data_IF_341045885486
#
_entry.id   IF_341045885486
#
_cell.length_a   1.000
_cell.length_b   1.000
_cell.length_c   1.000
_cell.angle_alpha   90.00
_cell.angle_beta   90.00
_cell.angle_gamma   90.00
#
_symmetry.space_group_name_H-M   'P 1'
#
loop_
_entity.id
_entity.type
_entity.pdbx_description
1 polymer ?
#
# COMPACT_ATOMS: atom_id res chain seq x y z
N UNK A 1 -55.02 38.29 17.32
CA UNK A 1 -53.38 38.80 17.07
C UNK A 1 -52.55 38.15 17.33
N UNK A 2 -52.09 38.07 18.96
CA UNK A 2 -51.19 37.36 19.37
C UNK A 2 -50.78 35.50 18.67
N UNK A 3 -51.61 34.61 18.03
CA UNK A 3 -51.88 33.35 18.71
C UNK A 3 -51.28 33.16 16.89
N UNK A 4 -51.79 33.78 16.01
CA UNK A 4 -51.07 34.05 14.52
C UNK A 4 -49.64 34.01 14.42
N UNK A 5 -49.22 34.87 15.04
CA UNK A 5 -47.48 34.78 14.77
C UNK A 5 -46.88 33.84 15.38
N UNK A 6 -47.54 33.50 16.72
CA UNK A 6 -46.57 32.06 17.07
C UNK A 6 -46.54 31.07 16.36
N UNK A 7 -47.38 30.76 15.33
CA UNK A 7 -47.88 29.56 14.66
C UNK A 7 -46.64 30.06 13.15
N UNK A 8 -46.54 31.33 12.54
CA UNK A 8 -45.45 31.39 11.99
C UNK A 8 -43.83 31.30 11.78
N UNK A 9 -43.98 31.75 13.14
CA UNK A 9 -42.05 31.78 13.91
C UNK A 9 -41.77 30.40 14.42
N UNK A 10 -42.74 29.41 14.73
CA UNK A 10 -42.49 27.83 14.74
C UNK A 10 -42.04 27.59 13.50
N UNK A 11 -43.09 27.61 12.40
CA UNK A 11 -43.14 27.03 11.48
C UNK A 11 -41.21 27.68 10.03
N UNK A 12 -41.01 29.01 10.97
CA UNK A 12 -39.90 29.49 9.99
C UNK A 12 -38.54 28.98 10.65
N UNK A 13 -38.67 28.88 12.12
CA UNK A 13 -37.59 27.86 13.16
C UNK A 13 -37.43 26.33 12.64
N UNK A 14 -39.06 25.89 12.16
CA UNK A 14 -38.51 24.36 11.50
C UNK A 14 -38.06 24.20 10.32
N UNK A 15 -38.13 25.23 9.65
CA UNK A 15 -37.85 25.16 8.23
C UNK A 15 -36.27 25.62 8.16
N UNK A 16 -35.92 26.69 9.11
CA UNK A 16 -34.34 27.20 9.29
C UNK A 16 -33.74 26.09 9.54
N UNK A 17 -34.13 24.87 10.54
CA UNK A 17 -33.67 23.92 11.11
C UNK A 17 -33.39 23.21 10.67
N UNK A 18 -34.54 22.90 9.15
CA UNK A 18 -34.89 21.76 8.31
C UNK A 18 -33.49 22.21 7.16
N UNK A 19 -33.45 22.97 6.91
CA UNK A 19 -32.48 23.81 5.77
C UNK A 19 -31.14 23.46 6.34
N UNK A 20 -30.56 23.95 7.94
CA UNK A 20 -29.23 24.33 8.10
C UNK A 20 -29.16 22.60 8.43
N UNK A 21 -30.19 21.80 8.66
CA UNK A 21 -29.60 20.27 8.80
C UNK A 21 -29.11 19.49 7.24
N UNK A 22 -30.37 19.78 6.34
CA UNK A 22 -29.43 19.94 4.68
C UNK A 22 -28.19 20.34 4.57
N UNK A 23 -28.18 21.57 4.63
CA UNK A 23 -26.58 21.90 5.10
C UNK A 23 -25.80 21.49 5.31
N UNK A 24 -25.61 21.14 6.28
CA UNK A 24 -24.48 20.01 7.26
C UNK A 24 -24.20 18.90 6.70
N UNK A 25 -25.66 18.25 6.17
CA UNK A 25 -25.20 16.64 5.71
C UNK A 25 -24.12 17.26 4.63
N UNK A 26 -24.98 17.56 3.65
CA UNK A 26 -24.64 18.08 2.51
C UNK A 26 -22.47 18.66 2.71
N UNK A 27 -22.58 19.86 3.06
CA UNK A 27 -21.21 19.73 3.90
C UNK A 27 -20.35 18.67 4.25
N UNK A 28 -20.83 17.62 5.23
CA UNK A 28 -19.96 16.46 5.33
C UNK A 28 -19.84 15.33 4.12
N UNK A 29 -20.90 15.66 3.09
CA UNK A 29 -20.87 14.61 2.05
C UNK A 29 -19.99 15.26 0.91
N UNK A 30 -19.54 16.87 1.30
CA UNK A 30 -18.79 17.08 -0.27
C UNK A 30 -17.24 17.41 -0.24
N UNK A 31 -16.89 17.14 1.14
CA UNK A 31 -15.33 17.08 2.13
C UNK A 31 -15.26 18.59 1.13
N UNK A 32 -15.25 20.00 1.45
CA UNK A 32 -14.84 20.76 0.92
C UNK A 32 -13.43 21.32 0.60
N UNK A 33 -12.59 21.22 2.10
CA UNK A 33 -11.09 21.10 2.08
C UNK A 33 -10.57 20.31 0.92
N UNK A 34 -11.27 19.15 0.21
CA UNK A 34 -11.00 18.09 -0.76
C UNK A 34 -9.67 16.88 0.25
N UNK A 35 -9.74 16.83 1.51
CA UNK A 35 -9.31 15.79 2.10
C UNK A 35 -9.72 15.40 2.93
N UNK A 36 -9.81 13.91 3.00
CA UNK A 36 -10.63 13.06 3.73
C UNK A 36 -9.85 12.38 4.42
N UNK A 37 -9.90 11.97 5.96
CA UNK A 37 -9.08 11.05 6.64
C UNK A 37 -10.19 9.58 6.77
N UNK A 38 -9.89 8.26 6.37
CA UNK A 38 -10.67 7.61 6.88
C UNK A 38 -9.58 6.41 8.20
N UNK A 39 -9.82 6.36 9.04
CA UNK A 39 -8.95 5.19 10.07
C UNK A 39 -10.15 4.37 9.98
N UNK A 40 -9.37 3.01 10.32
CA UNK A 40 -10.06 1.49 10.14
C UNK A 40 -10.61 1.44 11.43
N UNK A 41 -11.37 0.97 12.32
CA UNK A 41 -11.90 0.92 13.58
C UNK A 41 -12.84 -0.71 14.08
N UNK A 42 -11.93 -2.04 13.92
CA UNK A 42 -12.77 -3.24 14.14
C UNK A 42 -13.36 -3.57 14.66
N UNK A 43 -14.53 -4.18 14.08
CA UNK A 43 -16.00 -4.63 14.16
C UNK A 43 -16.66 -3.00 14.76
N UNK A 44 -16.58 -2.20 14.05
CA UNK A 44 -17.27 -0.74 14.53
C UNK A 44 -18.13 -0.85 12.55
N UNK A 45 -19.57 -1.30 13.32
CA UNK A 45 -19.90 -0.73 11.86
C UNK A 45 -20.26 0.39 11.40
N UNK A 46 -20.12 1.29 12.25
CA UNK A 46 -19.84 2.84 11.44
C UNK A 46 -18.63 2.82 11.39
N UNK A 47 -17.32 2.23 10.96
CA UNK A 47 -16.02 2.54 10.46
C UNK A 47 -16.43 2.51 9.28
N UNK A 48 -15.33 3.78 8.68
CA UNK A 48 -15.76 4.10 7.01
C UNK A 48 -14.86 2.86 6.02
N UNK A 49 -14.00 2.00 6.79
CA UNK A 49 -13.16 0.80 6.27
C UNK A 49 -13.60 -0.33 6.93
N UNK A 50 -14.04 -1.28 5.95
CA UNK A 50 -14.73 -2.72 6.35
C UNK A 50 -13.19 -3.37 6.97
N UNK A 51 -13.93 -4.31 7.94
CA UNK A 51 -12.80 -5.67 8.25
C UNK A 51 -12.38 -6.28 7.39
N UNK A 52 -11.13 -6.51 7.42
CA UNK A 52 -10.98 -8.25 6.48
C UNK A 52 -11.84 -9.12 6.01
N UNK A 53 -11.97 -9.60 4.79
CA UNK A 53 -12.58 -10.48 4.14
C UNK A 53 -12.02 -11.16 3.50
N UNK A 54 -12.49 -12.42 2.67
CA UNK A 54 -13.66 -13.23 3.25
C UNK A 54 -12.82 -13.90 4.93
N UNK A 55 -13.80 -14.15 5.54
CA UNK A 55 -13.83 -14.28 7.29
C UNK A 55 -12.95 -15.26 7.25
N UNK A 56 -13.44 -16.74 6.63
CA UNK A 56 -12.87 -18.05 6.67
C UNK A 56 -11.05 -18.14 6.41
N UNK A 57 -10.45 -16.95 5.92
CA UNK A 57 -9.22 -16.34 5.50
C UNK A 57 -8.49 -15.45 6.96
N UNK A 58 -9.51 -15.35 7.58
CA UNK A 58 -8.74 -14.51 8.98
C UNK A 58 -8.80 -15.33 10.16
N UNK A 59 -8.41 -15.06 11.43
CA UNK A 59 -8.24 -15.24 12.41
C UNK A 59 -8.53 -13.85 13.29
N UNK A 60 -9.45 -13.80 13.95
CA UNK A 60 -9.90 -12.71 15.21
C UNK A 60 -9.09 -13.30 16.28
N UNK A 61 -8.17 -12.26 16.49
CA UNK A 61 -7.24 -12.19 17.74
C UNK A 61 -8.22 -11.52 18.66
N UNK A 62 -8.21 -12.22 20.31
CA UNK A 62 -8.86 -11.88 20.88
C UNK A 62 -8.39 -11.11 22.20
N UNK A 63 -7.28 -10.45 21.63
CA UNK A 63 -6.41 -8.73 21.99
C UNK A 63 -6.54 -7.75 21.33
N UNK A 64 -7.09 -6.61 22.12
CA UNK A 64 -8.15 -5.78 21.98
C UNK A 64 -7.75 -4.18 21.19
N UNK A 65 -6.59 -4.78 20.50
CA UNK A 65 -6.11 -3.73 19.56
C UNK A 65 -6.60 -3.30 17.74
N UNK A 66 -7.63 -3.76 17.30
CA UNK A 66 -8.07 -3.74 16.56
C UNK A 66 -7.74 -4.58 15.23
N UNK A 67 -6.25 -5.86 15.13
CA UNK A 67 -5.43 -5.95 14.77
C UNK A 67 -6.49 -7.46 14.08
N UNK A 68 -6.05 -7.66 12.77
CA UNK A 68 -6.39 -8.47 12.38
C UNK A 68 -5.37 -9.57 11.66
N UNK A 69 -5.72 -11.45 11.75
CA UNK A 69 -4.61 -11.58 11.51
C UNK A 69 -5.28 -12.88 10.60
N UNK A 70 -4.39 -12.99 9.27
CA UNK A 70 -4.29 -14.08 8.08
C UNK A 70 -3.68 -14.94 7.44
N UNK A 71 -4.04 -15.98 7.22
CA UNK A 71 -3.02 -17.21 6.96
C UNK A 71 -3.11 -17.78 5.37
N UNK A 72 -4.36 -17.07 4.90
CA UNK A 72 -4.55 -17.48 3.57
C UNK A 72 -4.94 -16.43 2.63
N UNK A 73 -3.92 -16.36 1.06
CA UNK A 73 -4.44 -15.24 0.62
C UNK A 73 -5.25 -15.56 -0.54
N UNK A 74 -5.81 -14.22 -1.01
CA UNK A 74 -5.88 -12.94 -0.58
C UNK A 74 -6.75 -12.47 0.43
N UNK A 75 -5.84 -11.07 0.67
CA UNK A 75 -7.86 -10.51 1.96
C UNK A 75 -8.05 -9.18 1.32
N UNK A 76 -9.14 -9.08 1.74
CA UNK A 76 -9.70 -7.76 0.99
C UNK A 76 -10.26 -6.46 1.90
N UNK A 77 -10.62 -5.65 1.58
CA UNK A 77 -10.94 -4.70 2.53
C UNK A 77 -11.31 -3.76 1.73
N UNK A 78 -12.84 -2.54 1.90
CA UNK A 78 -13.26 -1.82 1.27
C UNK A 78 -13.41 -0.82 2.03
N UNK A 79 -13.48 0.74 1.36
CA UNK A 79 -13.40 1.99 2.06
C UNK A 79 -13.84 3.06 1.17
N UNK A 80 -15.06 3.30 2.40
CA UNK A 80 -15.93 4.29 2.01
C UNK A 80 -15.65 5.70 1.66
N UNK A 81 -15.78 6.19 0.37
CA UNK A 81 -15.60 7.30 -0.28
C UNK A 81 -16.87 7.60 -0.53
N UNK A 82 -17.34 9.17 -0.18
CA UNK A 82 -18.86 9.43 -0.62
C UNK A 82 -18.24 10.28 -2.43
N UNK A 83 -16.96 11.19 -2.78
CA UNK A 83 -17.22 11.19 -3.77
C UNK A 83 -15.45 10.47 -4.87
N UNK A 84 -15.50 10.98 -5.60
CA UNK A 84 -14.09 10.87 -7.01
C UNK A 84 -13.19 11.56 -6.08
N UNK A 85 -11.95 11.10 -5.36
CA UNK A 85 -10.74 11.63 -5.29
C UNK A 85 -9.45 11.43 -5.98
N UNK A 86 -9.28 12.55 -6.74
CA UNK A 86 -7.76 12.16 -7.54
C UNK A 86 -6.49 10.61 -6.92
N UNK A 87 -6.20 11.46 -5.96
CA UNK A 87 -5.36 10.11 -5.04
C UNK A 87 -5.51 9.73 -3.63
N UNK A 88 -5.12 8.64 -3.67
CA UNK A 88 -5.96 7.86 -2.46
C UNK A 88 -4.20 7.37 -1.96
N UNK A 89 -4.07 7.57 -1.09
CA UNK A 89 -2.80 7.13 0.66
C UNK A 89 -3.22 6.30 1.64
N UNK A 90 -2.77 5.01 0.80
CA UNK A 90 -3.35 4.12 2.42
C UNK A 90 -1.87 3.73 2.77
N UNK A 91 -2.09 3.58 4.23
CA UNK A 91 -1.01 3.58 5.17
C UNK A 91 -1.71 2.34 5.78
N UNK A 92 -0.51 1.12 6.27
CA UNK A 92 -0.97 -0.12 6.87
C UNK A 92 0.26 -0.18 7.43
N UNK A 93 0.06 -0.86 8.87
CA UNK A 93 0.68 -1.18 9.99
C UNK A 93 0.67 -3.07 9.88
N UNK A 94 1.64 -3.53 9.75
CA UNK A 94 1.46 -5.17 9.89
C UNK A 94 2.59 -5.78 10.56
N UNK A 95 2.58 -6.92 10.82
CA UNK A 95 3.81 -7.86 11.48
C UNK A 95 3.69 -8.96 10.22
N UNK A 96 5.00 -9.03 10.09
CA UNK A 96 5.13 -10.25 8.77
C UNK A 96 6.08 -11.45 9.37
N UNK A 97 5.95 -12.19 9.35
CA UNK A 97 6.12 -13.40 9.97
C UNK A 97 7.60 -13.75 9.09
N UNK A 98 7.32 -14.53 7.77
CA UNK A 98 8.12 -15.27 6.76
C UNK A 98 7.52 -14.84 5.48
N UNK A 99 6.66 -13.98 5.29
CA UNK A 99 6.37 -13.90 4.32
C UNK A 99 7.30 -13.37 2.82
N UNK A 100 8.01 -13.32 2.31
CA UNK A 100 8.91 -12.96 1.31
C UNK A 100 8.38 -11.65 0.75
N UNK A 101 7.17 -11.71 0.33
CA UNK A 101 6.33 -10.73 -0.95
C UNK A 101 5.19 -10.17 0.08
N UNK A 102 4.45 -9.02 0.33
CA UNK A 102 3.68 -8.32 0.70
C UNK A 102 3.26 -7.34 -0.80
N UNK A 103 2.08 -7.00 -0.65
CA UNK A 103 1.49 -6.06 -1.97
C UNK A 103 0.39 -5.59 -1.47
N UNK A 104 0.02 -4.27 -1.71
CA UNK A 104 -1.57 -3.60 -1.52
C UNK A 104 -1.72 -3.57 -3.03
N UNK A 105 -3.30 -3.87 -3.17
CA UNK A 105 -3.61 -3.88 -4.31
C UNK A 105 -4.67 -2.60 -4.75
N UNK A 106 -5.13 -2.15 -5.32
CA UNK A 106 -5.95 -1.02 -5.57
C UNK A 106 -7.00 -1.86 -6.55
N UNK A 107 -8.34 -1.88 -6.16
CA UNK A 107 -9.24 -2.53 -7.40
C UNK A 107 -9.36 -1.31 -8.54
N UNK A 108 -9.13 -1.87 -9.89
CA UNK A 108 -9.38 -1.19 -11.09
C UNK A 108 -10.21 -0.81 -11.81
N UNK A 109 -10.92 -1.98 -11.68
CA UNK A 109 -12.22 -2.40 -12.71
C UNK A 109 -13.35 -3.34 -11.45
N UNK A 110 -14.54 -3.40 -11.79
CA UNK A 110 -15.33 -4.08 -11.50
C UNK A 110 -15.53 -5.51 -11.92
N UNK A 111 -15.56 -5.11 -13.51
CA UNK A 111 -16.09 -6.65 -14.22
C UNK A 111 -14.51 -7.43 -14.69
N UNK A 112 -13.24 -7.03 -14.08
CA UNK A 112 -12.27 -7.60 -14.51
C UNK A 112 -11.55 -8.26 -13.26
N UNK A 113 -11.79 -8.38 -12.02
CA UNK A 113 -11.28 -8.87 -10.45
C UNK A 113 -9.97 -8.36 -10.81
N UNK A 114 -9.15 -7.09 -11.34
CA UNK A 114 -8.08 -6.55 -11.74
C UNK A 114 -7.35 -5.65 -10.45
N UNK A 115 -6.70 -5.49 -10.29
CA UNK A 115 -5.76 -4.71 -9.42
C UNK A 115 -4.54 -4.02 -9.66
N UNK A 116 -4.37 -3.02 -9.56
CA UNK A 116 -3.16 -2.35 -9.73
C UNK A 116 -2.15 -2.84 -8.37
N UNK A 117 -1.10 -3.64 -8.04
CA UNK A 117 -0.61 -4.12 -7.19
C UNK A 117 0.59 -3.00 -6.80
N UNK A 118 1.14 -2.54 -5.63
CA UNK A 118 1.95 -1.85 -5.44
C UNK A 118 2.81 -2.73 -4.07
N UNK A 119 4.09 -2.84 -3.78
CA UNK A 119 4.76 -3.15 -2.77
C UNK A 119 4.41 -2.53 -1.59
N UNK A 120 4.19 -3.39 -0.56
CA UNK A 120 4.39 -2.88 1.09
C UNK A 120 5.69 -3.07 1.68
N UNK A 121 5.82 -4.86 1.54
CA UNK A 121 7.18 -5.33 2.04
C UNK A 121 7.83 -6.28 0.21
N UNK A 122 9.27 -6.43 0.32
CA UNK A 122 9.57 -7.54 -0.02
C UNK A 122 11.40 -7.45 0.59
N UNK A 123 11.31 -8.89 1.50
CA UNK A 123 12.23 -9.36 2.08
C UNK A 123 13.27 -9.17 1.42
N UNK A 124 13.15 -10.18 0.12
CA UNK A 124 14.16 -10.16 -0.84
C UNK A 124 15.17 -9.15 -0.79
N UNK A 125 14.17 -8.03 -1.26
CA UNK A 125 15.24 -6.96 -1.55
C UNK A 125 15.70 -6.15 -0.25
N UNK A 126 14.88 -6.31 0.68
CA UNK A 126 15.44 -5.83 1.88
C UNK A 126 16.82 -6.18 2.66
N UNK A 127 16.95 -7.49 2.42
CA UNK A 127 18.20 -8.63 2.61
C UNK A 127 19.50 -7.85 1.71
N UNK A 128 18.89 -7.89 0.29
CA UNK A 128 19.93 -7.22 -0.63
C UNK A 128 19.97 -5.46 -0.45
N UNK A 129 19.37 -4.95 0.08
CA UNK A 129 19.78 -3.84 0.65
C UNK A 129 21.12 -3.63 2.07
N UNK A 130 20.47 -4.49 3.24
CA UNK A 130 20.89 -4.49 4.13
C UNK A 130 22.27 -5.01 4.22
N UNK A 131 23.08 -6.21 2.84
CA UNK A 131 23.86 -6.52 2.75
C UNK A 131 24.70 -5.09 1.88
N UNK A 132 23.60 -4.43 1.21
CA UNK A 132 24.99 -3.15 0.89
C UNK A 132 25.29 -2.01 1.49
N UNK A 133 24.77 -2.45 3.00
CA UNK A 133 25.18 -1.20 3.80
C UNK A 133 26.05 -1.33 5.45
N UNK A 134 26.64 -2.98 5.26
CA UNK A 134 27.47 -3.43 5.94
C UNK A 134 29.01 -3.15 5.16
N UNK A 135 29.30 -2.15 5.85
CA UNK A 135 31.15 -2.28 5.99
C UNK A 135 31.83 -2.93 5.77
N UNK A 136 32.71 -3.68 4.80
CA UNK A 136 33.54 -4.98 4.67
C UNK A 136 34.13 -5.05 5.84
N UNK A 137 33.51 -6.61 6.37
CA UNK A 137 34.02 -7.13 7.82
C UNK A 137 35.01 -7.46 7.42
N UNK A 138 35.81 -6.10 8.36
CA UNK A 138 37.51 -6.84 8.62
C UNK A 138 38.17 -8.51 8.80
N UNK A 139 39.40 -8.72 7.77
CA UNK A 139 39.09 -10.27 8.41
C UNK A 139 39.96 -9.84 9.86
N UNK A 140 39.70 -11.15 10.52
CA UNK A 140 40.16 -11.72 12.14
C UNK A 140 41.56 -11.18 11.80
N UNK A 141 42.20 -10.29 12.44
CA UNK A 141 42.93 -10.16 12.69
C UNK A 141 43.96 -11.64 12.78
N UNK A 142 45.06 -12.41 12.15
CA UNK A 142 45.53 -13.65 12.58
C UNK A 142 46.31 -13.54 13.78
N UNK A 143 45.84 -13.97 15.10
CA UNK A 143 46.97 -14.03 15.77
C UNK A 143 46.70 -16.03 15.94
N UNK A 144 47.64 -16.42 15.56
CA UNK A 144 48.40 -17.75 16.14
C UNK A 144 47.50 -18.92 17.01
N UNK A 145 46.85 -19.73 16.37
CA UNK A 145 46.92 -21.12 17.20
C UNK A 145 46.02 -21.36 18.29
N UNK A 146 45.08 -21.70 17.66
CA UNK A 146 44.77 -22.90 18.34
C UNK A 146 43.49 -23.64 17.42
N UNK A 147 44.12 -25.50 17.65
CA UNK A 147 43.04 -26.35 17.07
C UNK A 147 41.93 -26.30 17.41
N UNK A 148 40.92 -26.38 16.65
CA UNK A 148 39.22 -26.47 16.47
C UNK A 148 38.20 -26.41 15.61
N UNK A 149 37.81 -27.74 15.33
CA UNK A 149 36.26 -27.70 14.70
C UNK A 149 36.24 -27.06 13.20
N UNK A 150 36.42 -27.55 12.05
CA UNK A 150 35.83 -26.96 10.36
C UNK A 150 34.01 -26.85 10.78
N UNK A 151 33.82 -25.42 11.04
CA UNK A 151 32.51 -25.18 10.97
C UNK A 151 32.53 -25.36 9.31
N UNK A 152 31.19 -25.41 8.23
CA UNK A 152 31.13 -25.91 7.18
C UNK A 152 31.39 -24.10 6.55
N UNK A 153 32.04 -23.93 5.66
CA UNK A 153 31.97 -22.91 4.79
C UNK A 153 30.90 -21.73 4.27
N UNK A 154 30.10 -21.34 4.86
CA UNK A 154 29.53 -19.97 4.09
C UNK A 154 30.12 -19.40 3.04
N UNK A 155 29.31 -20.09 1.86
CA UNK A 155 29.34 -19.70 0.74
C UNK A 155 29.60 -18.37 0.67
N UNK A 156 30.51 -17.88 -0.19
CA UNK A 156 30.67 -16.38 0.14
C UNK A 156 29.81 -16.01 -1.10
N UNK A 157 28.97 -15.27 -0.73
CA UNK A 157 27.61 -14.71 -1.41
C UNK A 157 28.33 -13.14 -1.47
N UNK A 158 28.87 -12.57 -2.50
CA UNK A 158 29.53 -11.42 -3.23
C UNK A 158 28.27 -10.31 -2.71
N UNK A 159 28.24 -9.55 -1.76
CA UNK A 159 27.17 -8.26 -1.30
C UNK A 159 26.63 -7.64 -2.51
N UNK A 160 25.84 -7.14 -2.42
CA UNK A 160 25.15 -6.34 -3.76
C UNK A 160 25.42 -5.28 -3.75
N UNK A 161 26.04 -4.26 -5.00
CA UNK A 161 26.19 -2.97 -4.20
C UNK A 161 25.21 -1.89 -5.33
N UNK A 162 24.38 -1.52 -4.21
CA UNK A 162 23.42 -0.77 -5.09
C UNK A 162 22.50 0.47 -4.58
N UNK A 163 22.66 1.43 -5.54
CA UNK A 163 21.61 2.77 -6.05
C UNK A 163 20.90 3.39 -5.66
N UNK A 164 20.51 4.36 -4.98
CA UNK A 164 18.61 4.81 -5.04
C UNK A 164 18.56 5.83 -6.03
N UNK A 165 17.53 5.90 -6.69
CA UNK A 165 16.87 7.18 -7.71
C UNK A 165 15.53 7.23 -7.57
N UNK A 166 15.58 8.11 -6.46
CA UNK A 166 13.80 8.01 -6.07
C UNK A 166 13.65 7.12 -5.03
N UNK A 167 12.38 6.65 -5.97
CA UNK A 167 11.66 5.55 -5.31
C UNK A 167 12.06 4.11 -5.75
N UNK A 168 13.53 4.08 -7.17
CA UNK A 168 14.03 3.27 -7.70
C UNK A 168 15.33 3.05 -7.52
N UNK A 169 15.58 1.66 -7.43
CA UNK A 169 16.87 1.05 -7.00
C UNK A 169 17.23 0.69 -7.75
N UNK A 170 18.65 0.04 -7.89
CA UNK A 170 19.35 -0.33 -8.81
C UNK A 170 20.75 -1.18 -8.04
N UNK A 171 20.58 -2.46 -8.10
CA UNK A 171 21.56 -3.11 -7.69
C UNK A 171 22.44 -3.92 -8.81
N UNK A 172 23.77 -4.09 -8.40
CA UNK A 172 24.82 -4.71 -9.26
C UNK A 172 25.50 -5.92 -8.44
N UNK A 173 26.14 -7.02 -8.64
CA UNK A 173 26.70 -7.26 -7.88
C UNK A 173 28.33 -7.22 -8.28
N UNK A 174 28.50 -7.06 -9.63
CA UNK A 174 29.90 -6.68 -10.12
C UNK A 174 29.46 -4.80 -10.30
N UNK A 175 30.38 -3.53 -9.74
CA UNK A 175 30.15 -2.87 -10.38
C UNK A 175 30.41 -2.28 -11.63
N UNK A 176 29.89 -2.50 -12.65
CA UNK A 176 30.24 -2.09 -14.28
C UNK A 176 29.77 -0.90 -14.60
N UNK A 177 28.46 -0.59 -14.22
CA UNK A 177 27.90 0.61 -14.41
C UNK A 177 27.98 1.82 -13.13
N UNK A 178 28.03 2.85 -13.59
CA UNK A 178 28.01 3.89 -12.26
C UNK A 178 26.90 4.44 -11.97
N UNK A 179 25.74 4.18 -13.13
CA UNK A 179 24.61 4.46 -12.48
C UNK A 179 23.10 4.03 -14.07
N UNK A 180 22.19 3.88 -13.89
CA UNK A 180 21.10 3.24 -14.18
C UNK A 180 21.34 3.39 -16.02
N UNK A 181 21.21 5.21 -16.40
CA UNK A 181 21.84 5.59 -17.80
C UNK A 181 22.69 4.58 -18.96
N UNK A 182 24.08 4.83 -17.57
CA UNK A 182 25.26 3.96 -18.49
C UNK A 182 24.61 2.51 -18.48
N UNK A 183 23.30 1.69 -17.74
CA UNK A 183 23.63 0.27 -17.85
C UNK A 183 22.81 0.37 -18.77
N UNK A 184 21.17 1.07 -19.09
CA UNK A 184 20.66 0.99 -19.86
C UNK A 184 21.06 1.49 -21.81
N UNK A 185 22.56 1.81 -21.89
CA UNK A 185 22.96 2.74 -22.81
C UNK A 185 23.77 1.09 -23.44
N UNK A 186 24.14 0.29 -23.22
CA UNK A 186 24.68 -0.65 -22.86
C UNK A 186 24.35 -2.01 -22.10
N UNK A 187 23.34 -2.41 -21.89
CA UNK A 187 23.13 -3.60 -20.67
C UNK A 187 23.57 -4.77 -21.43
N UNK A 188 24.17 -5.54 -20.10
CA UNK A 188 24.86 -6.91 -20.57
C UNK A 188 24.79 -7.65 -18.98
N UNK A 189 23.87 -8.97 -19.26
CA UNK A 189 24.16 -9.74 -17.97
C UNK A 189 22.65 -10.24 -17.62
N UNK A 190 22.09 -10.57 -17.08
CA UNK A 190 20.66 -11.64 -16.19
C UNK A 190 20.22 -10.14 -15.33
N UNK A 191 18.83 -10.04 -16.05
CA UNK A 191 18.54 -8.58 -15.47
C UNK A 191 17.19 -9.07 -14.16
N UNK A 192 16.99 -8.52 -13.50
CA UNK A 192 15.83 -8.96 -12.40
C UNK A 192 15.23 -7.15 -12.33
N UNK A 193 13.99 -7.72 -12.68
CA UNK A 193 13.08 -6.70 -12.49
C UNK A 193 11.83 -6.68 -11.19
N UNK A 194 11.36 -5.57 -10.42
CA UNK A 194 10.48 -5.75 -9.66
C UNK A 194 9.84 -4.56 -9.48
N UNK A 195 8.47 -4.47 -10.05
CA UNK A 195 7.25 -3.26 -9.73
C UNK A 195 8.08 -2.01 -10.92
N UNK A 196 8.88 -2.13 -11.84
CA UNK A 196 9.41 -1.10 -13.10
C UNK A 196 8.83 -1.53 -14.44
N UNK A 197 8.83 -0.41 -15.09
CA UNK A 197 8.58 -0.75 -16.29
C UNK A 197 9.64 -0.81 -17.13
N UNK A 198 10.11 -1.69 -17.27
CA UNK A 198 11.20 -2.00 -18.55
C UNK A 198 11.45 -1.83 -19.46
N UNK A 199 12.40 -1.22 -20.36
CA UNK A 199 12.35 -0.83 -22.02
C UNK A 199 11.60 -2.14 -22.88
N UNK A 200 10.70 -1.86 -23.49
CA UNK A 200 10.46 -2.71 -24.48
C UNK A 200 11.58 -3.88 -25.14
N UNK A 201 12.51 -3.29 -25.54
CA UNK A 201 13.64 -3.72 -26.32
C UNK A 201 14.98 -4.50 -25.41
N UNK A 202 14.30 -4.98 -23.81
CA UNK A 202 15.52 -5.49 -23.31
C UNK A 202 14.39 -6.33 -22.50
N UNK A 203 15.19 -7.84 -22.58
CA UNK A 203 14.76 -8.60 -21.80
C UNK A 203 15.25 -8.70 -19.95
N UNK A 204 14.47 -9.25 -19.48
CA UNK A 204 14.37 -9.17 -17.97
C UNK A 204 13.32 -9.93 -17.50
N UNK A 205 13.56 -10.68 -16.52
CA UNK A 205 12.96 -11.76 -15.58
C UNK A 205 12.15 -11.02 -14.11
N UNK A 206 10.78 -11.21 -14.27
CA UNK A 206 10.14 -10.36 -12.71
C UNK A 206 10.03 -11.17 -12.03
N UNK A 207 10.67 -10.14 -10.44
CA UNK A 207 10.65 -11.40 -8.84
C UNK A 207 9.32 -11.59 -9.26
N UNK A 208 9.70 -12.94 -8.40
CA UNK A 208 8.77 -13.62 -7.47
C UNK A 208 8.82 -14.19 -6.70
N UNK A 209 8.51 -14.79 -5.48
CA UNK A 209 8.41 -15.24 -4.17
C UNK A 209 9.69 -16.75 -4.28
N UNK A 210 9.68 -17.34 -5.68
CA UNK A 210 10.47 -17.89 -5.85
C UNK A 210 11.83 -18.45 -6.92
N UNK A 211 11.93 -16.60 -6.86
CA UNK A 211 13.22 -16.20 -7.61
C UNK A 211 14.39 -16.09 -6.95
N UNK A 212 15.63 -17.39 -7.30
CA UNK A 212 17.27 -17.38 -7.18
C UNK A 212 17.77 -15.91 -7.19
N UNK A 213 17.59 -14.81 -6.38
CA UNK A 213 18.92 -13.68 -6.49
C UNK A 213 19.95 -14.40 -7.24
N UNK A 214 20.92 -15.68 -7.25
CA UNK A 214 21.92 -15.87 -7.68
C UNK A 214 22.12 -15.75 -9.16
N UNK A 215 21.32 -15.84 -9.80
CA UNK A 215 20.87 -16.21 -10.84
C UNK A 215 21.17 -14.71 -12.00
N UNK A 216 21.05 -13.81 -11.21
CA UNK A 216 20.93 -12.34 -12.07
C UNK A 216 22.16 -12.00 -11.53
N UNK A 217 22.42 -10.95 -12.54
CA UNK A 217 23.57 -9.95 -11.93
C UNK A 217 22.83 -8.40 -11.65
N UNK A 218 21.98 -8.23 -11.87
CA UNK A 218 21.24 -6.65 -11.63
C UNK A 218 19.57 -7.11 -11.30
N UNK A 219 19.59 -6.19 -10.73
CA UNK A 219 18.26 -5.87 -10.02
C UNK A 219 17.45 -4.38 -10.09
N UNK A 220 16.81 -3.89 -10.57
CA UNK A 220 16.04 -2.84 -11.22
C UNK A 220 14.55 -3.01 -10.47
N UNK A 221 13.96 -2.12 -9.17
CA UNK A 221 12.85 -1.98 -8.86
C UNK A 221 12.46 -0.99 -8.56
N UNK A 222 11.18 -0.64 -8.08
CA UNK A 222 10.88 1.02 -7.51
C UNK A 222 9.96 -0.34 -6.23
N UNK A 223 10.92 0.46 -5.20
CA UNK A 223 10.76 0.21 -3.86
C UNK A 223 11.28 1.07 -3.02
N UNK A 224 9.70 1.05 -1.57
CA UNK A 224 10.84 1.55 -0.34
C UNK A 224 10.49 0.60 0.56
N UNK A 225 11.76 0.45 1.37
CA UNK A 225 11.43 -0.52 2.19
C UNK A 225 11.05 0.11 2.95
N UNK A 226 9.81 -0.56 4.04
CA UNK A 226 9.09 -0.04 4.89
C UNK A 226 9.70 0.03 6.22
N UNK A 227 8.91 1.08 7.52
CA UNK A 227 9.37 1.92 8.63
C UNK A 227 9.27 1.07 9.44
N UNK A 228 10.28 0.62 10.20
CA UNK A 228 9.82 -0.61 11.39
C UNK A 228 9.67 0.46 12.58
N UNK A 229 8.20 -0.03 13.05
CA UNK A 229 7.75 0.13 14.49
C UNK A 229 8.47 -0.37 15.64
N UNK A 230 9.26 -1.18 15.41
CA UNK A 230 9.59 -2.09 16.83
C UNK A 230 9.01 -3.42 16.98
N UNK A 231 9.57 -4.22 17.62
CA UNK A 231 8.47 -5.41 17.80
C UNK A 231 8.01 -6.44 15.91
N UNK A 232 8.83 -6.03 15.77
CA UNK A 232 8.69 -6.91 14.14
C UNK A 232 7.25 -6.02 13.23
N UNK A 233 6.85 -5.10 14.20
CA UNK A 233 5.99 -4.52 13.58
C UNK A 233 6.36 -3.31 12.48
N UNK A 234 5.90 -3.13 11.33
CA UNK A 234 6.60 -2.60 10.20
C UNK A 234 5.14 -1.59 9.51
N UNK A 235 5.28 -0.49 8.87
CA UNK A 235 4.63 0.42 8.47
C UNK A 235 4.80 0.77 6.85
N UNK A 236 3.87 0.86 5.69
CA UNK A 236 4.01 1.75 4.89
C UNK A 236 2.92 2.43 4.09
N UNK A 237 3.37 3.59 3.77
CA UNK A 237 2.31 4.17 2.78
C UNK A 237 2.10 4.04 0.94
N UNK A 238 1.09 3.92 1.27
CA UNK A 238 1.21 3.18 -0.76
C UNK A 238 -0.07 4.68 -1.53
N UNK A 239 0.51 4.81 -2.09
CA UNK A 239 -0.58 6.08 -3.35
C UNK A 239 -0.82 5.42 -4.61
N UNK A 240 -1.88 5.90 -4.87
CA UNK A 240 -2.70 5.29 -5.68
C UNK A 240 -3.44 6.60 -6.59
N UNK A 241 -3.23 6.56 -7.83
CA UNK A 241 -4.03 7.83 -8.43
C UNK A 241 -4.89 7.54 -9.13
N UNK A 242 -6.07 7.75 -9.73
CA UNK A 242 -7.68 8.05 -9.74
C UNK A 242 -7.81 7.10 -10.81
N UNK A 243 -6.23 7.00 -11.92
CA UNK A 243 -6.35 5.53 -13.02
C UNK A 243 -6.24 4.23 -12.48
N UNK A 244 -5.82 4.42 -11.43
CA UNK A 244 -5.18 3.36 -10.72
C UNK A 244 -6.58 2.19 -10.12
N UNK A 245 -7.40 3.09 -9.65
CA UNK A 245 -8.83 2.37 -8.95
C UNK A 245 -9.71 2.67 -9.71
N UNK A 246 -10.94 2.28 -9.43
CA UNK A 246 -12.48 2.24 -9.50
C UNK A 246 -13.18 2.93 -8.21
N UNK A 247 -14.52 3.78 -8.83
CA UNK A 247 -14.80 3.85 -7.38
C UNK A 247 -16.40 3.55 -7.65
N UNK A 248 -16.78 2.65 -6.58
CA UNK A 248 -18.34 1.48 -6.54
C UNK A 248 -18.76 1.94 -5.85
N UNK A 249 -20.60 3.03 -6.22
CA UNK A 249 -21.48 2.88 -5.03
C UNK A 249 -20.72 3.58 -4.06
N UNK A 250 -19.87 4.43 -4.14
CA UNK A 250 -18.69 5.63 -3.05
C UNK A 250 -18.28 4.44 -2.27
N UNK A 251 -17.61 2.99 -2.96
CA UNK A 251 -16.67 1.98 -2.21
C UNK A 251 -15.53 1.83 -3.11
N UNK A 252 -14.34 1.88 -2.52
CA UNK A 252 -12.90 1.41 -3.23
C UNK A 252 -12.64 0.07 -2.49
N UNK A 253 -12.28 -0.61 -3.04
CA UNK A 253 -12.04 -1.93 -2.78
C UNK A 253 -10.23 -2.05 -2.76
N UNK A 254 -9.99 -2.66 -1.81
CA UNK A 254 -8.25 -2.94 -1.57
C UNK A 254 -8.05 -4.18 -1.51
N UNK A 255 -7.11 -4.83 -1.43
CA UNK A 255 -6.57 -6.06 -1.96
C UNK A 255 -5.30 -6.36 -0.83
N UNK A 256 -4.92 -7.13 0.08
CA UNK A 256 -3.58 -7.05 0.38
C UNK A 256 -3.20 -8.50 0.12
N UNK A 257 -2.17 -8.69 -0.98
CA UNK A 257 -1.40 -9.54 -1.34
C UNK A 257 -0.20 -10.25 -0.85
N UNK A 258 -0.15 -11.66 -0.22
CA UNK A 258 0.85 -12.42 0.25
C UNK A 258 0.92 -13.55 -0.48
N UNK A 259 1.46 -13.96 -1.65
CA UNK A 259 1.74 -14.89 -2.85
C UNK A 259 2.34 -16.35 -2.20
N UNK A 260 1.50 -16.97 -1.95
CA UNK A 260 1.83 -18.48 -1.47
C UNK A 260 1.71 -18.40 0.26
N UNK A 261 1.09 -17.69 0.97
CA UNK A 261 0.81 -17.36 1.89
C UNK A 261 0.35 -18.89 2.40
N UNK A 262 -0.35 -19.59 2.38
CA UNK A 262 -0.68 -20.50 1.96
C UNK A 262 -0.21 -22.17 1.95
N UNK A 263 1.43 -21.82 1.79
CA UNK A 263 2.34 -22.97 1.68
C UNK A 263 3.20 -22.90 3.03
N UNK A 264 2.32 -22.59 3.80
CA UNK A 264 3.58 -22.23 5.03
C UNK A 264 4.57 -21.24 5.50
N UNK A 265 4.32 -19.91 4.33
CA UNK A 265 5.26 -19.10 5.04
C UNK A 265 4.34 -18.12 5.99
N UNK A 266 3.99 -18.81 7.44
CA UNK A 266 3.65 -18.36 8.23
C UNK A 266 2.03 -17.60 8.12
N UNK A 267 1.72 -16.33 9.04
CA UNK A 267 0.61 -15.81 8.69
C UNK A 267 1.11 -14.13 9.10
N UNK A 268 0.29 -13.06 8.51
CA UNK A 268 0.44 -12.00 8.62
C UNK A 268 -0.59 -11.13 9.64
N UNK A 269 0.20 -10.15 10.60
CA UNK A 269 -0.96 -9.48 11.35
C UNK A 269 -1.10 -8.26 10.84
N UNK A 270 -2.13 -7.69 10.20
CA UNK A 270 -3.04 -6.74 9.80
C UNK A 270 -3.37 -5.88 11.17
N UNK A 271 -2.43 -4.42 11.47
CA UNK A 271 -3.10 -3.45 12.42
C UNK A 271 -3.42 -2.65 11.98
N UNK A 272 -3.28 -1.02 12.22
CA UNK A 272 -4.02 0.04 11.61
C UNK A 272 -3.80 0.57 10.33
N UNK A 273 -5.25 0.79 9.64
CA UNK A 273 -5.27 1.18 8.06
C UNK A 273 -5.72 2.49 8.13
N UNK A 274 -5.13 3.48 7.77
CA UNK A 274 -5.20 4.85 7.62
C UNK A 274 -5.30 5.09 6.28
N UNK A 275 -6.36 5.66 5.55
CA UNK A 275 -6.44 5.95 4.14
C UNK A 275 -7.08 7.77 4.02
N UNK A 276 -6.05 7.98 3.15
CA UNK A 276 -6.21 9.52 2.97
C UNK A 276 -6.28 9.94 1.63
N UNK A 277 -7.49 10.14 1.40
CA UNK A 277 -8.30 10.63 0.56
C UNK A 277 -8.03 12.62 -0.42
N UNK A 278 -7.25 12.55 -1.59
CA UNK A 278 -7.26 13.79 -1.54
C UNK A 278 -7.39 14.51 -3.15
N UNK A 279 -8.37 15.65 -3.38
CA UNK A 279 -8.35 16.53 -4.48
C UNK A 279 -8.27 17.48 -4.20
N UNK A 280 -8.52 18.64 -5.13
CA UNK A 280 -8.51 19.74 -4.71
C UNK A 280 -9.57 20.39 -4.33
N UNK A 281 -9.63 21.24 -3.51
CA UNK A 281 -10.67 22.00 -2.80
C UNK A 281 -11.29 22.41 -3.54
N UNK A 282 -12.70 22.09 -3.16
CA UNK A 282 -14.15 22.47 -3.91
C UNK A 282 -14.17 24.17 -4.17
N UNK A 283 -14.26 24.61 -5.74
CA UNK A 283 -14.52 26.11 -5.87
C UNK A 283 -16.28 25.76 -6.56
N UNK A 284 -16.78 27.04 -6.75
CA UNK A 284 -17.75 27.19 -7.11
C UNK A 284 -18.29 26.46 -8.78
N UNK A 285 -17.47 26.43 -9.47
CA UNK A 285 -17.55 25.47 -10.38
C UNK A 285 -17.62 24.04 -10.52
N UNK A 286 -16.56 23.52 -9.15
CA UNK A 286 -17.02 22.39 -8.84
C UNK A 286 -17.80 21.68 -8.38
N UNK A 287 -18.66 22.35 -7.35
CA UNK A 287 -19.75 22.50 -6.89
C UNK A 287 -21.18 21.96 -8.07
N UNK A 288 -20.97 23.01 -9.02
CA UNK A 288 -22.50 22.90 -9.68
C UNK A 288 -22.12 21.31 -10.55
N UNK A 289 -20.74 21.18 -11.39
CA UNK A 289 -20.72 19.92 -11.62
C UNK A 289 -20.51 18.86 -10.85
N UNK A 290 -20.19 18.65 -9.56
CA UNK A 290 -20.90 17.55 -8.46
C UNK A 290 -22.03 17.55 -8.50
N UNK A 291 -23.59 18.76 -8.31
CA UNK A 291 -24.36 18.27 -8.13
C UNK A 291 -25.48 17.70 -9.67
N UNK A 292 -24.92 18.59 -10.69
CA UNK A 292 -25.26 17.91 -11.95
C UNK A 292 -25.20 16.12 -12.28
N UNK A 293 -23.86 15.63 -11.79
CA UNK A 293 -23.42 14.36 -11.38
C UNK A 293 -24.17 13.78 -11.11
N UNK A 294 -24.52 14.13 -9.88
CA UNK A 294 -25.34 13.63 -8.77
C UNK A 294 -26.55 13.32 -9.49
N UNK A 295 -27.50 14.38 -9.88
CA UNK A 295 -28.50 14.21 -10.38
C UNK A 295 -28.69 13.06 -11.91
N UNK A 296 -27.74 13.28 -12.45
CA UNK A 296 -27.54 12.26 -13.64
C UNK A 296 -27.34 10.84 -13.19
N UNK A 297 -26.67 10.56 -12.24
CA UNK A 297 -25.99 8.92 -11.34
C UNK A 297 -27.79 8.84 -11.02
N UNK A 298 -29.05 9.70 -10.55
CA UNK A 298 -30.58 9.14 -10.21
C UNK A 298 -31.33 8.81 -10.98
N UNK A 299 -30.68 9.28 -12.46
CA UNK A 299 -31.41 9.50 -13.52
C UNK A 299 -31.49 7.91 -14.20
N UNK A 300 -30.32 6.93 -14.14
CA UNK A 300 -30.03 6.04 -14.64
C UNK A 300 -29.88 4.59 -13.89
#
# INVERSE_FOLDING_TARGET
MKEANIIWLWRAVLSVLSVGLLVWLFWQNLVPSGILVLEHRKGDPASPISDLHPEKRIIELDQDNGAQRFYIDPVYFDAKAPREFETVTVQVAWQNQSQPILELGARKTRDAWGFVLKPLQNKIIDDVLTQSTQPPLNPPLNTSGEIGVESPQAKGEVPWQCQRYDQVIFCQKEQKYANLSAFFANPQGRILSYNYVMPENLEHDKMNVNTDMNEYDYLIATYRAPESLGNDWYQSSVIYNWQDFDLYINEISFLVSAPELNKGHGEIVLGDIIITLKRDPLDWEGFWEYVKNQLRRLKK
#
